data_IF_228269774619
#
_entry.id   IF_228269774619
#
_cell.length_a   1.000
_cell.length_b   1.000
_cell.length_c   1.000
_cell.angle_alpha   90.00
_cell.angle_beta   90.00
_cell.angle_gamma   90.00
#
_symmetry.space_group_name_H-M   'P 1'
#
loop_
_entity.id
_entity.type
_entity.pdbx_description
1 polymer ?
#
# COMPACT_ATOMS: atom_id res chain seq x y z
N UNK A 1 -20.50 0.50 4.00
CA UNK A 1 -20.77 1.53 2.75
C UNK A 1 -18.75 1.26 2.82
N UNK A 2 -19.10 1.15 0.81
CA UNK A 2 -17.34 0.94 -0.06
C UNK A 2 -17.18 2.49 -0.29
N UNK A 3 -16.20 2.84 0.38
CA UNK A 3 -15.68 3.99 0.44
C UNK A 3 -14.03 4.15 0.01
N UNK A 4 -13.49 2.41 0.08
CA UNK A 4 -12.06 3.14 0.48
C UNK A 4 -11.06 2.29 -0.43
N UNK A 5 -9.79 2.70 -1.03
CA UNK A 5 -9.21 2.34 -2.04
C UNK A 5 -8.26 1.52 -1.28
N UNK A 6 -7.39 0.75 -2.30
CA UNK A 6 -6.31 0.31 -1.34
C UNK A 6 -4.85 1.00 -2.40
N UNK A 7 -3.68 1.50 -1.98
CA UNK A 7 -2.70 1.90 -2.63
C UNK A 7 -1.34 1.21 -2.28
N UNK A 8 -0.61 0.45 -3.03
CA UNK A 8 0.97 0.27 -3.16
C UNK A 8 1.65 1.04 -3.14
N UNK A 9 2.37 1.47 -2.21
CA UNK A 9 3.63 2.29 -2.24
C UNK A 9 4.77 1.37 -2.59
N UNK A 10 6.31 2.00 -3.41
CA UNK A 10 7.19 1.86 -2.59
C UNK A 10 8.26 2.53 -1.79
N UNK A 11 9.13 2.28 -1.22
CA UNK A 11 9.57 2.53 0.00
C UNK A 11 11.44 2.23 -0.43
N UNK A 12 12.01 3.15 -0.66
CA UNK A 12 13.60 2.62 -0.95
C UNK A 12 14.48 3.45 0.21
N UNK A 13 15.56 1.76 0.35
CA UNK A 13 16.52 2.39 1.15
C UNK A 13 17.56 2.67 1.34
N UNK A 14 18.30 3.94 1.62
CA UNK A 14 19.83 4.15 1.23
C UNK A 14 20.66 4.01 1.85
N UNK A 15 20.02 3.02 3.19
CA UNK A 15 21.85 2.66 3.73
C UNK A 15 21.11 3.68 5.17
N UNK A 16 20.54 3.93 5.06
CA UNK A 16 20.53 4.96 6.66
C UNK A 16 18.69 5.08 7.29
N UNK A 17 18.17 5.53 5.65
CA UNK A 17 16.84 5.36 6.05
C UNK A 17 15.72 4.64 4.94
N UNK A 18 14.70 4.62 5.34
CA UNK A 18 13.92 4.38 4.27
C UNK A 18 12.97 5.47 3.63
N UNK A 19 13.18 5.93 2.24
CA UNK A 19 12.55 7.00 2.03
C UNK A 19 10.93 6.55 1.08
N UNK A 20 10.11 6.90 1.04
CA UNK A 20 9.01 7.28 0.45
C UNK A 20 9.32 7.46 -1.46
N UNK A 21 9.09 6.65 -2.01
CA UNK A 21 9.26 6.69 -3.49
C UNK A 21 8.12 6.91 -4.98
N UNK A 22 6.99 6.88 -3.99
CA UNK A 22 5.27 6.80 -4.71
C UNK A 22 4.49 5.90 -4.40
N UNK A 23 3.71 6.14 -5.09
CA UNK A 23 2.55 5.76 -5.25
C UNK A 23 2.49 4.42 -6.36
N UNK A 24 2.50 3.35 -6.45
CA UNK A 24 2.44 2.49 -7.76
C UNK A 24 1.89 1.89 -8.13
N UNK A 25 0.48 2.01 -7.11
CA UNK A 25 -0.65 1.73 -7.65
C UNK A 25 -2.06 2.08 -6.75
N UNK A 26 -2.79 2.48 -7.35
CA UNK A 26 -4.43 2.66 -6.49
C UNK A 26 -5.49 1.97 -7.26
N UNK A 27 -6.06 1.39 -6.11
CA UNK A 27 -7.47 0.26 -6.92
C UNK A 27 -8.67 1.51 -7.52
N UNK A 28 -8.63 1.01 -8.88
CA UNK A 28 -9.68 1.42 -9.13
C UNK A 28 -11.31 1.26 -8.97
N UNK A 29 -11.54 -0.15 -7.96
CA UNK A 29 -12.29 -0.87 -7.13
C UNK A 29 -12.68 -0.36 -5.52
N UNK A 30 -13.61 0.65 -5.34
CA UNK A 30 -14.05 0.68 -3.91
C UNK A 30 -14.30 -0.08 -3.06
N UNK A 31 -14.20 -0.38 -1.83
CA UNK A 31 -14.27 -1.20 -0.84
C UNK A 31 -14.58 -1.13 0.24
N UNK A 32 -15.15 -1.92 1.32
CA UNK A 32 -15.41 -1.82 2.79
C UNK A 32 -14.13 -1.35 3.16
N UNK A 33 -14.13 -1.02 4.12
CA UNK A 33 -13.36 -1.06 5.17
C UNK A 33 -12.05 -2.14 5.41
N UNK A 34 -13.31 -3.77 6.17
CA UNK A 34 -12.76 -4.75 6.64
C UNK A 34 -12.26 -5.66 4.99
N UNK A 35 -12.82 -5.20 4.15
CA UNK A 35 -12.40 -6.00 2.76
C UNK A 35 -11.15 -5.30 2.27
N UNK A 36 -10.92 -4.18 2.21
CA UNK A 36 -9.21 -3.39 1.90
C UNK A 36 -8.38 -3.88 3.16
N UNK A 37 -8.55 -3.79 4.56
CA UNK A 37 -7.87 -4.06 5.24
C UNK A 37 -7.28 -5.47 5.20
N UNK A 38 -8.42 -6.57 4.69
CA UNK A 38 -8.04 -7.99 4.28
C UNK A 38 -6.94 -8.27 3.12
N UNK A 39 -7.19 -7.16 2.51
CA UNK A 39 -6.06 -7.19 0.79
C UNK A 39 -4.94 -6.87 1.25
N UNK A 40 -4.76 -5.36 2.10
CA UNK A 40 -4.02 -5.62 2.57
C UNK A 40 -2.53 -5.63 3.78
N UNK A 41 -3.57 -6.95 4.40
CA UNK A 41 -2.66 -7.83 4.92
C UNK A 41 -1.33 -8.37 4.70
N UNK A 42 0.04 -7.87 5.38
CA UNK A 42 0.72 -7.97 4.59
C UNK A 42 1.32 -9.38 4.13
N UNK A 43 0.92 -10.43 5.56
CA UNK A 43 1.36 -11.73 5.27
C UNK A 43 0.93 -12.26 4.00
N UNK A 44 0.07 -11.70 2.91
CA UNK A 44 0.11 -12.11 1.37
C UNK A 44 1.01 -11.80 0.78
N UNK A 45 2.04 -10.80 0.98
CA UNK A 45 2.53 -9.91 -0.10
C UNK A 45 4.27 -10.04 0.77
N UNK A 46 4.30 -10.66 1.95
CA UNK A 46 5.96 -10.65 1.98
C UNK A 46 6.39 -11.84 1.03
N UNK A 47 6.13 -12.47 -0.04
CA UNK A 47 6.86 -13.29 -1.03
C UNK A 47 7.41 -11.86 -2.25
N UNK A 48 7.14 -10.32 -2.08
CA UNK A 48 7.94 -9.33 -2.55
C UNK A 48 8.72 -8.77 -1.94
N UNK A 49 9.00 -8.75 -0.51
CA UNK A 49 9.95 -7.97 0.02
C UNK A 49 11.38 -8.83 0.10
N UNK A 50 11.54 -9.43 -0.88
CA UNK A 50 12.80 -10.09 -0.74
C UNK A 50 14.24 -9.74 -1.01
N UNK A 51 14.40 -8.39 -0.69
CA UNK A 51 15.53 -7.60 -1.12
C UNK A 51 16.26 -6.59 0.00
N UNK A 52 16.74 -5.94 0.15
CA UNK A 52 17.30 -4.77 1.34
C UNK A 52 17.61 -3.80 0.97
N UNK A 53 16.88 -3.25 -0.61
CA UNK A 53 16.64 -2.16 -1.30
C UNK A 53 15.43 -1.25 -1.07
N UNK A 54 14.45 -2.52 -1.41
CA UNK A 54 13.10 -1.66 -1.70
C UNK A 54 12.32 -2.86 -0.58
N UNK A 55 11.49 -2.01 -0.36
CA UNK A 55 9.73 -2.32 0.73
C UNK A 55 8.54 -2.20 0.20
N UNK A 56 7.75 -3.12 0.10
CA UNK A 56 5.91 -2.24 -0.28
C UNK A 56 5.47 -2.32 0.61
N UNK A 57 4.87 -0.99 0.59
CA UNK A 57 3.58 -0.80 1.74
C UNK A 57 2.09 -1.00 0.78
N UNK A 58 1.17 -1.53 1.80
CA UNK A 58 -0.46 -1.34 1.15
C UNK A 58 -1.13 -0.85 2.63
N UNK A 59 -1.87 0.48 1.99
CA UNK A 59 -2.62 1.13 2.70
C UNK A 59 -4.30 1.17 2.27
N UNK A 60 -4.89 1.37 3.48
CA UNK A 60 -5.99 1.52 2.67
C UNK A 60 -6.65 3.07 3.54
N UNK A 61 -7.03 3.75 1.97
CA UNK A 61 -7.64 5.14 1.92
C UNK A 61 -8.92 5.30 1.95
N UNK A 62 -9.50 5.90 2.73
CA UNK A 62 -10.75 6.12 2.44
C UNK A 62 -10.83 7.50 1.16
N UNK A 63 -11.87 6.77 0.17
CA UNK A 63 -11.73 7.52 -1.18
C UNK A 63 -11.40 9.26 -1.37
N UNK A 64 -12.66 9.76 -0.34
CA UNK A 64 -12.57 10.92 -0.39
C UNK A 64 -11.25 11.54 0.17
N UNK A 65 -10.73 10.93 1.17
CA UNK A 65 -9.60 11.70 1.66
C UNK A 65 -7.98 11.29 0.80
N UNK A 66 -7.93 10.85 -0.05
CA UNK A 66 -7.10 10.46 -0.64
C UNK A 66 -6.56 11.72 -2.30
N UNK A 67 -5.63 12.23 -1.43
CA UNK A 67 -5.41 13.00 -2.77
C UNK A 67 -4.42 13.02 -3.95
N UNK A 68 -3.81 11.58 -3.86
CA UNK A 68 -2.68 11.04 -4.50
C UNK A 68 -1.61 11.57 -4.44
#
# INVERSE_FOLDING_TARGET
MKAFVLVISIWGNTGTEWVYTGNQYVSQEIYTKEECLKLADASSWNKFRNNPFYDIQLDCFNKDDYDG
#
